data_IF_073836239155
#
_entry.id   IF_073836239155
#
_cell.length_a   1.000
_cell.length_b   1.000
_cell.length_c   1.000
_cell.angle_alpha   90.00
_cell.angle_beta   90.00
_cell.angle_gamma   90.00
#
_symmetry.space_group_name_H-M   'P 1'
#
loop_
_entity.id
_entity.type
_entity.pdbx_description
1 polymer ?
#
# COMPACT_ATOMS: atom_id res chain seq x y z
N UNK A 1 3.48 47.17 -2.97
CA UNK A 1 5.07 46.51 -3.53
C UNK A 1 4.86 45.15 -4.27
N UNK A 2 4.95 45.23 -5.35
CA UNK A 2 4.89 44.14 -6.62
C UNK A 2 6.21 43.31 -6.25
N UNK A 3 5.57 42.35 -6.12
CA UNK A 3 6.69 40.84 -6.61
C UNK A 3 6.15 40.16 -7.92
N UNK A 4 6.91 40.56 -8.49
CA UNK A 4 6.48 39.76 -10.00
C UNK A 4 6.72 38.40 -9.67
N UNK A 5 5.90 37.43 -10.43
CA UNK A 5 6.05 35.47 -10.43
C UNK A 5 6.11 35.63 -11.98
N UNK A 6 7.55 35.35 -12.01
CA UNK A 6 7.59 34.42 -13.17
C UNK A 6 7.37 32.90 -13.27
N UNK A 7 6.69 32.54 -14.29
CA UNK A 7 6.04 31.27 -14.80
C UNK A 7 7.47 30.83 -15.21
N UNK A 8 8.03 29.23 -14.52
CA UNK A 8 9.24 28.87 -14.68
C UNK A 8 8.41 27.58 -15.82
N UNK A 9 9.44 27.90 -17.04
CA UNK A 9 9.13 27.02 -18.74
C UNK A 9 9.37 25.34 -18.25
N UNK A 10 8.43 24.83 -18.90
CA UNK A 10 8.65 22.95 -18.85
C UNK A 10 9.79 22.56 -19.21
N UNK A 11 9.98 22.41 -18.62
CA UNK A 11 11.97 21.34 -18.60
C UNK A 11 11.92 19.17 -18.52
N UNK A 12 10.86 19.13 -19.74
CA UNK A 12 11.36 17.68 -19.94
C UNK A 12 12.91 17.51 -20.75
N UNK A 13 13.43 17.39 -19.43
CA UNK A 13 15.12 17.14 -20.19
C UNK A 13 15.67 15.87 -19.35
N UNK A 14 16.11 14.86 -20.74
CA UNK A 14 16.74 14.11 -20.46
C UNK A 14 17.59 13.48 -19.12
N UNK A 15 17.48 12.94 -18.53
CA UNK A 15 18.24 12.00 -17.23
C UNK A 15 18.85 10.75 -17.48
N UNK A 16 20.07 10.73 -18.16
CA UNK A 16 20.78 9.31 -18.39
C UNK A 16 21.97 9.47 -17.65
N UNK A 17 22.13 8.22 -16.55
CA UNK A 17 23.53 7.95 -15.84
C UNK A 17 23.87 9.08 -14.72
N UNK A 18 23.72 8.02 -13.86
CA UNK A 18 25.21 7.80 -13.05
C UNK A 18 25.24 7.10 -12.17
N UNK A 19 25.83 5.96 -12.36
CA UNK A 19 26.35 4.67 -11.58
C UNK A 19 27.83 4.45 -10.70
N UNK A 20 27.95 4.09 -9.84
CA UNK A 20 29.38 3.94 -8.74
C UNK A 20 29.22 4.74 -7.89
N UNK A 21 29.80 4.66 -6.69
CA UNK A 21 29.85 3.49 -5.75
C UNK A 21 29.84 3.55 -4.47
N UNK A 22 28.93 2.75 -3.68
CA UNK A 22 29.12 2.53 -2.04
C UNK A 22 30.42 1.51 -1.88
N UNK A 23 31.27 1.94 -1.03
CA UNK A 23 32.48 1.20 -0.49
C UNK A 23 31.72 0.69 0.72
N UNK A 24 31.63 -0.43 1.22
CA UNK A 24 31.84 -1.18 2.60
C UNK A 24 32.05 -0.06 3.80
N UNK A 25 30.82 0.28 4.92
CA UNK A 25 31.76 0.08 6.22
C UNK A 25 30.39 -0.44 7.04
N UNK A 26 30.81 -1.97 7.99
CA UNK A 26 30.15 -2.22 9.10
C UNK A 26 29.43 -1.39 9.91
N UNK A 27 27.72 -1.20 10.20
CA UNK A 27 27.21 -1.05 11.27
C UNK A 27 25.69 -1.26 11.04
N UNK A 28 25.36 -2.33 10.67
CA UNK A 28 23.75 -2.28 9.99
C UNK A 28 23.07 -2.16 11.45
N UNK A 29 22.59 -0.59 11.46
CA UNK A 29 21.41 -0.26 12.38
C UNK A 29 20.22 -1.30 11.48
N UNK A 30 19.43 -1.74 12.83
CA UNK A 30 18.24 -2.05 11.82
C UNK A 30 17.23 -0.99 11.10
N UNK A 31 17.45 -0.99 10.34
CA UNK A 31 16.46 -0.37 9.20
C UNK A 31 14.95 -0.61 9.14
N UNK A 32 13.87 -0.50 9.81
CA UNK A 32 12.60 -0.93 9.70
C UNK A 32 12.20 -0.49 8.22
N UNK A 33 12.15 -1.32 7.03
CA UNK A 33 11.22 -1.28 6.12
C UNK A 33 10.11 -0.95 6.26
N UNK A 34 9.51 0.28 5.93
CA UNK A 34 8.39 0.92 5.85
C UNK A 34 8.40 1.30 4.39
N UNK A 35 7.43 -0.46 4.22
CA UNK A 35 6.67 -0.26 2.59
C UNK A 35 4.88 0.68 3.14
N UNK A 36 4.97 1.10 3.11
CA UNK A 36 3.58 2.20 3.26
C UNK A 36 2.76 1.83 1.97
N UNK A 37 2.15 0.42 2.16
CA UNK A 37 0.72 0.13 1.52
C UNK A 37 -0.20 -0.32 2.58
N UNK A 38 -0.97 0.79 2.12
CA UNK A 38 -1.98 0.84 3.04
C UNK A 38 -3.07 -0.27 2.34
N UNK A 39 -2.75 -0.76 1.90
CA UNK A 39 -3.75 -2.01 1.01
C UNK A 39 -3.57 -3.32 1.90
N UNK A 40 -2.70 -3.38 2.63
CA UNK A 40 -2.14 -4.67 3.46
C UNK A 40 -2.05 -4.17 5.32
N UNK A 41 -2.74 -3.04 5.79
CA UNK A 41 -2.63 -2.75 6.77
C UNK A 41 -3.52 -3.28 7.89
N UNK A 42 -4.44 -4.18 6.77
CA UNK A 42 -5.83 -4.91 7.70
C UNK A 42 -5.10 -6.33 8.29
N UNK A 43 -3.96 -6.69 7.68
CA UNK A 43 -3.72 -8.23 7.35
C UNK A 43 -3.09 -8.50 8.96
N UNK A 44 -2.10 -7.16 9.27
CA UNK A 44 -1.30 -7.68 10.49
C UNK A 44 -1.69 -8.05 11.76
N UNK A 45 -3.19 -7.24 12.12
CA UNK A 45 -3.98 -7.53 13.40
C UNK A 45 -4.92 -8.71 13.31
N UNK A 46 -4.65 -9.50 12.01
CA UNK A 46 -5.32 -10.52 11.41
C UNK A 46 -4.38 -11.99 11.82
N UNK A 47 -3.02 -11.96 11.05
CA UNK A 47 -2.10 -12.18 11.00
C UNK A 47 -1.79 -12.83 12.09
N UNK A 48 -1.45 -11.56 13.05
CA UNK A 48 -1.03 -11.64 14.88
C UNK A 48 -2.01 -12.65 15.41
N UNK A 49 -3.21 -12.63 15.37
CA UNK A 49 -4.23 -13.14 16.07
C UNK A 49 -4.26 -14.76 15.75
N UNK A 50 -4.11 -15.19 14.85
CA UNK A 50 -4.13 -16.37 13.62
C UNK A 50 -2.35 -17.07 13.99
N UNK A 51 -1.44 -16.64 13.48
CA UNK A 51 0.01 -17.02 14.31
C UNK A 51 -0.36 -17.13 15.93
N UNK A 52 -0.67 -16.28 16.99
CA UNK A 52 -1.31 -16.35 18.40
C UNK A 52 -2.17 -17.78 18.57
N UNK A 53 -3.16 -17.48 17.84
CA UNK A 53 -3.75 -19.38 18.23
C UNK A 53 -3.27 -20.47 17.44
N UNK A 54 -2.42 -20.57 16.00
CA UNK A 54 -1.74 -21.12 15.90
C UNK A 54 -0.92 -22.03 16.84
N UNK A 55 0.03 -21.25 17.01
CA UNK A 55 1.01 -21.27 18.33
C UNK A 55 0.10 -22.07 19.70
N UNK A 56 -0.64 -21.10 20.44
CA UNK A 56 -1.45 -21.81 20.93
C UNK A 56 -1.89 -23.49 21.08
N UNK A 57 -2.49 -23.85 20.20
CA UNK A 57 -3.01 -24.98 19.33
C UNK A 57 -2.23 -25.97 19.39
N UNK A 58 -0.83 -25.92 18.51
CA UNK A 58 0.34 -26.17 18.60
C UNK A 58 1.20 -26.81 20.17
N UNK A 59 0.79 -25.61 20.47
CA UNK A 59 1.43 -25.90 21.82
C UNK A 59 3.18 -25.49 21.84
N UNK A 60 3.42 -24.33 21.14
CA UNK A 60 4.24 -23.75 20.10
C UNK A 60 4.82 -22.77 20.93
N UNK A 61 6.35 -22.33 21.01
CA UNK A 61 6.55 -21.12 21.61
C UNK A 61 6.51 -19.74 19.87
N UNK A 62 7.14 -20.37 18.77
CA UNK A 62 6.91 -19.71 17.69
C UNK A 62 6.27 -19.47 16.81
N UNK A 63 5.53 -18.93 16.07
CA UNK A 63 4.79 -19.06 14.69
C UNK A 63 5.00 -18.03 13.67
N UNK A 64 4.86 -18.10 12.83
CA UNK A 64 5.22 -17.21 11.51
C UNK A 64 4.08 -17.51 10.20
N UNK A 65 3.79 -16.16 9.85
CA UNK A 65 3.11 -16.13 8.56
C UNK A 65 4.24 -16.15 7.55
N UNK A 66 4.66 -16.72 6.58
CA UNK A 66 5.23 -16.18 5.11
C UNK A 66 4.23 -16.36 4.27
N UNK A 67 4.29 -15.02 3.84
CA UNK A 67 4.03 -14.52 2.16
C UNK A 67 5.07 -15.03 1.07
N UNK A 68 4.73 -15.84 0.19
CA UNK A 68 5.32 -16.00 -1.04
C UNK A 68 4.32 -15.35 -2.14
N UNK A 69 4.08 -14.44 -2.32
CA UNK A 69 3.79 -13.28 -3.52
C UNK A 69 4.05 -12.08 -2.83
N UNK A 70 4.11 -10.86 -3.44
CA UNK A 70 4.19 -9.66 -3.18
C UNK A 70 3.11 -9.05 -2.37
N UNK A 71 2.43 -9.51 -3.24
CA UNK A 71 0.34 -8.65 -2.61
C UNK A 71 -0.35 -9.69 -2.56
N UNK A 72 -1.13 -9.72 -1.53
CA UNK A 72 -2.00 -10.25 -0.75
C UNK A 72 -3.79 -9.62 -1.56
N UNK A 73 -3.22 -8.79 -1.76
CA UNK A 73 -4.79 -7.76 -1.90
C UNK A 73 -4.79 -7.52 -4.17
N UNK A 74 -3.57 -7.72 -4.56
CA UNK A 74 -4.00 -7.98 -6.26
C UNK A 74 -3.17 -8.87 -6.70
N UNK A 75 -3.79 -9.34 -8.27
CA UNK A 75 -3.05 -10.43 -8.63
C UNK A 75 -1.87 -10.00 -9.44
N UNK A 76 -0.96 -11.21 -9.27
CA UNK A 76 -0.31 -11.64 -9.92
C UNK A 76 -0.02 -13.13 -10.18
N UNK A 77 0.35 -13.62 -11.56
CA UNK A 77 -0.72 -14.88 -11.93
C UNK A 77 0.78 -15.78 -11.77
N UNK A 78 1.59 -15.23 -11.42
CA UNK A 78 3.06 -16.22 -11.48
C UNK A 78 3.81 -16.35 -10.53
N UNK A 79 4.06 -17.60 -10.07
CA UNK A 79 5.17 -17.91 -8.93
C UNK A 79 6.35 -17.62 -9.43
N UNK A 80 7.13 -16.58 -8.99
CA UNK A 80 8.56 -15.61 -9.30
C UNK A 80 9.72 -16.92 -8.75
N UNK A 81 10.00 -17.82 -9.36
CA UNK A 81 11.08 -18.84 -8.45
C UNK A 81 12.05 -18.28 -8.87
N UNK A 82 12.16 -17.50 -9.35
CA UNK A 82 13.79 -16.62 -10.34
C UNK A 82 14.08 -15.25 -9.27
N UNK A 83 15.28 -15.14 -8.73
CA UNK A 83 15.99 -14.23 -8.15
C UNK A 83 16.38 -12.75 -8.59
N UNK A 84 16.15 -12.15 -7.69
CA UNK A 84 17.15 -10.96 -7.92
C UNK A 84 16.70 -9.46 -8.26
N UNK A 85 15.23 -9.07 -7.93
CA UNK A 85 14.58 -7.58 -8.46
C UNK A 85 13.61 -7.37 -7.92
N UNK A 86 13.83 -7.19 -6.18
CA UNK A 86 12.98 -6.30 -5.91
C UNK A 86 11.49 -7.09 -5.53
N UNK A 87 11.10 -8.42 -5.29
CA UNK A 87 9.53 -9.04 -4.90
C UNK A 87 9.55 -8.89 -3.10
N UNK A 88 9.17 -7.82 -2.31
CA UNK A 88 9.03 -7.77 -1.10
C UNK A 88 8.20 -8.44 -0.36
N UNK A 89 9.02 -10.08 -0.25
CA UNK A 89 8.36 -10.98 0.42
C UNK A 89 8.76 -10.82 1.67
N UNK A 90 7.06 -10.89 2.37
CA UNK A 90 7.20 -10.67 4.09
C UNK A 90 6.75 -11.86 4.89
N UNK A 91 7.81 -12.10 5.72
CA UNK A 91 7.29 -12.98 6.70
C UNK A 91 7.27 -12.18 8.13
N UNK A 92 5.72 -12.49 9.21
CA UNK A 92 5.16 -12.15 10.13
C UNK A 92 5.78 -13.01 10.94
N UNK A 93 6.54 -12.96 12.10
CA UNK A 93 7.19 -13.25 13.42
C UNK A 93 5.95 -13.10 14.14
N UNK A 94 5.99 -14.10 15.38
CA UNK A 94 5.62 -13.64 16.88
C UNK A 94 6.43 -14.68 17.51
N UNK A 95 7.51 -14.04 18.44
CA UNK A 95 8.13 -15.26 19.36
C UNK A 95 7.47 -14.88 21.08
N UNK A 96 7.70 -16.08 21.75
CA UNK A 96 7.12 -16.00 23.05
C UNK A 96 7.28 -14.65 23.87
N UNK A 97 6.11 -13.88 24.37
CA UNK A 97 6.20 -12.87 25.46
C UNK A 97 6.17 -11.19 24.41
N UNK A 98 6.28 -11.49 23.02
CA UNK A 98 5.76 -10.26 21.88
C UNK A 98 4.35 -9.70 22.46
N UNK A 99 4.09 -8.44 21.86
CA UNK A 99 2.68 -7.65 21.89
C UNK A 99 2.78 -7.61 20.00
N UNK A 100 2.22 -8.20 19.53
CA UNK A 100 2.22 -7.79 18.06
C UNK A 100 3.25 -8.90 17.38
N UNK A 101 3.41 -8.72 15.88
CA UNK A 101 4.37 -9.04 15.22
C UNK A 101 5.39 -8.61 14.48
N UNK A 102 6.76 -9.62 14.28
CA UNK A 102 7.64 -8.71 13.64
C UNK A 102 7.79 -9.14 12.00
N UNK A 103 7.98 -7.97 10.90
CA UNK A 103 8.09 -8.17 9.90
C UNK A 103 9.50 -8.39 9.28
N UNK A 104 10.01 -9.47 8.94
CA UNK A 104 11.18 -9.84 8.61
C UNK A 104 11.01 -10.86 7.82
N UNK A 105 12.33 -11.15 6.16
CA UNK A 105 12.71 -11.95 5.48
C UNK A 105 13.67 -12.53 6.04
N UNK A 106 13.77 -13.52 6.82
CA UNK A 106 14.90 -14.46 7.14
C UNK A 106 15.61 -15.51 6.52
N UNK A 107 14.39 -16.52 6.25
CA UNK A 107 14.88 -17.91 5.10
C UNK A 107 13.43 -18.41 4.88
N UNK A 108 13.40 -18.66 3.40
CA UNK A 108 12.06 -19.10 2.92
C UNK A 108 11.85 -20.48 2.56
N UNK A 109 13.01 -20.91 2.79
CA UNK A 109 13.16 -22.37 2.08
C UNK A 109 12.08 -23.38 2.96
N UNK A 110 12.07 -23.50 4.07
CA UNK A 110 10.84 -24.08 4.62
C UNK A 110 9.44 -23.97 4.11
N UNK A 111 8.87 -22.57 4.41
CA UNK A 111 7.98 -22.12 3.42
C UNK A 111 7.32 -22.42 2.04
N UNK A 112 8.54 -22.47 0.95
CA UNK A 112 8.39 -22.96 -0.28
C UNK A 112 8.10 -24.26 -0.44
N UNK A 113 8.90 -24.92 0.15
CA UNK A 113 8.36 -26.53 0.41
C UNK A 113 7.72 -27.02 0.72
N UNK A 114 6.60 -25.96 2.01
CA UNK A 114 5.09 -26.18 2.84
C UNK A 114 4.35 -25.85 0.96
N UNK A 115 4.06 -25.01 0.72
CA UNK A 115 3.22 -24.41 -0.11
C UNK A 115 3.49 -25.21 -1.49
N UNK A 116 4.49 -25.94 -1.35
CA UNK A 116 4.60 -27.13 -3.13
C UNK A 116 3.44 -28.60 -2.61
N UNK A 117 3.19 -28.39 -1.46
CA UNK A 117 2.09 -29.21 -1.11
C UNK A 117 0.85 -29.29 -0.66
N UNK A 118 -0.18 -28.35 -1.45
CA UNK A 118 -1.35 -27.97 -0.87
C UNK A 118 -2.43 -29.30 -0.43
N UNK A 119 -3.06 -28.35 0.85
CA UNK A 119 -3.76 -29.63 1.50
C UNK A 119 -2.86 -30.15 2.65
N UNK A 120 -1.73 -30.53 2.63
CA UNK A 120 -1.13 -31.43 3.48
C UNK A 120 -0.12 -30.11 4.65
N UNK A 121 -0.27 -31.06 5.51
CA UNK A 121 0.79 -30.29 6.59
C UNK A 121 1.77 -30.80 6.83
N UNK A 122 3.45 -30.15 6.37
CA UNK A 122 4.48 -30.47 6.01
C UNK A 122 5.19 -30.08 7.50
N UNK A 123 5.44 -31.48 8.34
CA UNK A 123 5.92 -31.64 9.42
C UNK A 123 7.08 -31.91 9.34
N UNK A 124 8.09 -31.57 10.15
CA UNK A 124 9.33 -31.67 10.45
C UNK A 124 9.98 -31.69 11.88
N UNK A 125 9.84 -33.07 12.01
CA UNK A 125 10.06 -33.30 13.74
C UNK A 125 11.58 -33.14 14.39
N UNK A 126 12.43 -32.74 13.65
CA UNK A 126 13.79 -32.30 14.00
C UNK A 126 14.56 -31.59 12.84
N UNK A 127 14.69 -30.85 12.41
CA UNK A 127 15.33 -29.91 10.95
C UNK A 127 16.89 -30.34 11.48
N UNK A 128 17.43 -30.28 12.49
CA UNK A 128 18.88 -31.26 12.21
C UNK A 128 19.43 -32.19 12.15
N UNK A 129 18.47 -33.34 11.89
CA UNK A 129 17.98 -34.39 11.61
C UNK A 129 17.90 -34.42 10.15
N UNK A 130 16.68 -33.70 9.37
CA UNK A 130 16.38 -33.29 7.98
C UNK A 130 17.45 -33.40 7.31
N UNK A 131 17.28 -34.00 6.34
CA UNK A 131 18.53 -33.67 5.07
C UNK A 131 18.71 -32.49 4.05
N UNK A 132 17.10 -32.31 4.12
CA UNK A 132 16.82 -31.23 3.46
C UNK A 132 17.08 -29.78 4.01
N UNK A 133 17.09 -29.91 5.49
CA UNK A 133 16.55 -28.10 6.24
C UNK A 133 18.10 -28.04 7.50
N UNK A 134 18.76 -29.62 7.51
CA UNK A 134 19.86 -29.24 8.15
C UNK A 134 20.78 -27.71 8.43
N UNK A 135 21.40 -27.35 7.26
CA UNK A 135 21.92 -26.62 6.65
C UNK A 135 21.37 -25.16 7.13
N UNK A 136 20.03 -25.41 6.52
CA UNK A 136 18.77 -23.80 6.90
C UNK A 136 19.75 -22.45 7.59
N UNK A 137 19.00 -21.66 7.54
CA UNK A 137 19.99 -20.41 8.72
C UNK A 137 18.64 -20.65 9.52
N UNK A 138 17.25 -21.50 9.56
CA UNK A 138 16.57 -21.74 10.91
C UNK A 138 17.10 -22.69 11.70
N UNK A 139 17.63 -23.28 11.48
CA UNK A 139 18.44 -24.70 12.27
C UNK A 139 19.41 -24.18 12.76
N UNK A 140 20.15 -23.43 11.82
CA UNK A 140 21.70 -23.31 12.31
C UNK A 140 22.54 -21.97 13.11
N UNK A 141 20.72 -21.47 13.14
CA UNK A 141 21.17 -19.88 13.29
C UNK A 141 20.40 -19.51 14.90
N UNK A 142 20.25 -18.40 14.85
CA UNK A 142 19.10 -17.84 16.15
C UNK A 142 17.42 -17.57 15.40
N UNK A 143 16.60 -18.30 15.66
CA UNK A 143 16.01 -19.39 16.95
C UNK A 143 16.75 -20.77 16.97
N UNK A 144 17.59 -20.98 16.32
CA UNK A 144 18.15 -22.46 16.11
C UNK A 144 16.47 -23.42 16.32
N UNK A 145 15.59 -23.50 15.27
CA UNK A 145 14.57 -23.93 15.36
C UNK A 145 15.08 -25.64 15.21
N UNK A 146 14.24 -26.93 15.69
CA UNK A 146 14.42 -28.02 15.81
C UNK A 146 12.80 -28.50 15.03
N UNK A 147 11.75 -28.32 15.64
CA UNK A 147 10.49 -28.43 14.94
C UNK A 147 10.07 -27.46 13.99
N UNK A 148 9.30 -27.79 13.14
CA UNK A 148 8.81 -27.34 12.21
C UNK A 148 7.15 -27.93 11.55
N UNK A 149 6.38 -26.96 11.59
CA UNK A 149 5.23 -27.46 10.53
C UNK A 149 4.31 -26.48 10.02
N UNK A 150 4.10 -26.46 8.61
CA UNK A 150 3.33 -25.37 7.90
C UNK A 150 2.59 -25.81 7.72
N UNK A 151 0.91 -25.54 6.89
CA UNK A 151 0.36 -25.31 6.54
C UNK A 151 0.57 -24.25 5.13
N UNK A 152 0.25 -24.85 3.96
CA UNK A 152 0.11 -23.93 3.10
C UNK A 152 -1.48 -23.29 2.68
N UNK A 153 -1.24 -21.87 2.10
CA UNK A 153 -2.93 -21.21 2.44
C UNK A 153 -2.86 -20.99 0.99
N UNK A 154 -4.23 -21.35 0.74
CA UNK A 154 -4.70 -21.40 -1.11
C UNK A 154 -5.55 -20.61 -0.86
N UNK A 155 -5.78 -19.77 -1.93
CA UNK A 155 -6.99 -18.50 -2.25
C UNK A 155 -8.36 -19.53 -2.77
N UNK A 156 -9.72 -19.09 -2.52
CA UNK A 156 -10.42 -20.39 -3.55
C UNK A 156 -10.45 -20.18 -5.07
N UNK A 157 -9.59 -19.69 -5.50
CA UNK A 157 -9.19 -19.76 -6.76
C UNK A 157 -7.60 -20.46 -7.77
N UNK A 158 -6.92 -21.07 -6.28
CA UNK A 158 -6.12 -21.91 -6.27
C UNK A 158 -4.19 -21.57 -6.01
N UNK A 159 -4.64 -19.64 -6.21
CA UNK A 159 -3.15 -19.49 -5.99
C UNK A 159 -2.52 -19.70 -4.29
N UNK A 160 -1.41 -19.55 -4.20
CA UNK A 160 -0.73 -19.63 -3.35
C UNK A 160 -0.78 -18.57 -2.82
N UNK A 161 -1.31 -18.58 -1.26
CA UNK A 161 -1.29 -17.18 -0.71
C UNK A 161 0.19 -17.20 0.28
N UNK A 162 0.39 -17.97 0.99
CA UNK A 162 1.90 -18.13 1.96
C UNK A 162 1.35 -19.47 2.27
N UNK A 163 2.32 -19.39 4.06
CA UNK A 163 2.57 -20.49 4.51
C UNK A 163 2.13 -20.01 6.41
N UNK A 164 1.27 -20.91 6.88
CA UNK A 164 1.10 -20.40 8.21
C UNK A 164 1.56 -21.93 8.86
N UNK A 165 2.90 -21.23 9.94
CA UNK A 165 4.07 -21.96 10.49
C UNK A 165 4.17 -21.87 11.94
N UNK A 166 4.47 -22.78 12.45
CA UNK A 166 4.64 -23.64 13.75
C UNK A 166 5.99 -23.45 14.23
N UNK A 167 6.50 -23.18 15.19
CA UNK A 167 7.95 -23.39 15.27
C UNK A 167 8.40 -24.19 16.68
N UNK A 168 9.11 -24.99 17.00
CA UNK A 168 10.02 -24.85 18.73
C UNK A 168 11.24 -25.22 18.05
N UNK A 169 12.28 -24.55 19.36
CA UNK A 169 13.62 -25.45 19.51
C UNK A 169 13.57 -26.50 19.87
N UNK A 170 12.93 -27.53 20.31
CA UNK A 170 12.51 -28.50 20.75
C UNK A 170 12.39 -29.75 19.63
N UNK A 171 12.79 -30.77 19.64
CA UNK A 171 11.97 -31.76 18.66
C UNK A 171 10.59 -32.31 18.84
N UNK A 172 9.56 -32.06 18.18
CA UNK A 172 8.63 -32.57 18.70
C UNK A 172 7.40 -32.95 17.36
N UNK A 173 6.23 -33.55 18.05
CA UNK A 173 5.78 -34.30 17.04
C UNK A 173 3.97 -33.72 17.25
N UNK A 174 3.19 -33.21 16.19
CA UNK A 174 1.86 -33.28 16.36
C UNK A 174 0.81 -33.92 16.82
N UNK A 175 0.00 -33.77 17.30
CA UNK A 175 -1.22 -34.86 17.86
C UNK A 175 -1.92 -34.81 16.77
N UNK A 176 -2.57 -35.99 16.50
CA UNK A 176 -3.69 -35.50 15.68
C UNK A 176 -4.53 -34.51 15.63
N UNK A 177 -5.18 -34.18 16.63
CA UNK A 177 -6.02 -33.33 17.70
C UNK A 177 -5.34 -31.94 17.28
N UNK A 178 -3.75 -31.40 17.80
CA UNK A 178 -3.75 -30.32 17.31
C UNK A 178 -3.49 -30.38 15.56
N UNK A 179 -2.99 -31.35 14.51
CA UNK A 179 -3.12 -30.98 12.96
C UNK A 179 -4.45 -30.73 12.94
N UNK A 180 -5.67 -31.63 12.98
CA UNK A 180 -6.77 -31.13 12.95
C UNK A 180 -7.16 -29.68 12.82
N UNK A 181 -6.68 -29.27 14.48
CA UNK A 181 -6.85 -27.63 14.55
C UNK A 181 -6.49 -27.02 13.73
N UNK A 182 -4.87 -27.18 13.89
CA UNK A 182 -4.28 -26.12 13.32
C UNK A 182 -4.42 -26.38 11.66
N UNK A 183 -4.85 -27.27 10.72
CA UNK A 183 -5.49 -27.02 9.43
C UNK A 183 -6.72 -26.39 8.98
N UNK A 184 -7.41 -26.58 10.59
CA UNK A 184 -8.76 -25.70 10.31
C UNK A 184 -8.42 -23.86 10.57
N UNK A 185 -7.87 -23.80 11.47
CA UNK A 185 -7.04 -22.33 11.61
C UNK A 185 -6.41 -21.71 10.32
N UNK A 186 -5.81 -22.42 9.27
CA UNK A 186 -5.50 -22.19 8.15
C UNK A 186 -6.44 -22.21 7.32
N UNK A 187 -7.43 -22.93 7.19
CA UNK A 187 -8.80 -22.67 6.39
C UNK A 187 -9.84 -21.35 6.73
N UNK A 188 -9.66 -21.12 8.12
CA UNK A 188 -10.24 -20.25 8.86
C UNK A 188 -9.38 -18.96 8.29
N UNK A 189 -8.31 -18.60 7.70
CA UNK A 189 -7.19 -17.55 7.53
C UNK A 189 -7.58 -17.33 6.41
N UNK A 190 -7.48 -18.66 5.37
CA UNK A 190 -8.01 -18.74 3.78
C UNK A 190 -9.50 -17.73 4.09
N UNK A 191 -10.10 -18.56 4.31
CA UNK A 191 -11.63 -18.03 4.11
C UNK A 191 -11.68 -16.04 4.62
N UNK A 192 -10.71 -15.63 5.56
CA UNK A 192 -10.99 -14.28 5.61
C UNK A 192 -10.03 -13.35 4.97
N UNK A 193 -9.20 -14.07 4.24
CA UNK A 193 -8.37 -13.14 3.12
C UNK A 193 -9.03 -13.13 2.36
N UNK A 194 -10.10 -14.34 1.42
CA UNK A 194 -11.15 -14.38 0.32
C UNK A 194 -11.95 -13.14 0.73
N UNK A 195 -12.71 -13.66 1.74
CA UNK A 195 -13.32 -12.53 2.17
C UNK A 195 -13.53 -10.74 1.94
N UNK A 196 -11.95 -10.67 2.54
CA UNK A 196 -11.34 -9.31 2.32
C UNK A 196 -11.01 -9.02 0.54
N UNK A 197 -10.56 -9.87 0.05
CA UNK A 197 -10.52 -9.89 -1.37
C UNK A 197 -11.65 -9.39 -2.25
N UNK A 198 -13.14 -10.68 -1.56
CA UNK A 198 -14.03 -10.10 -2.74
C UNK A 198 -14.69 -8.95 -1.78
N UNK A 199 -14.73 -8.58 -0.70
CA UNK A 199 -14.93 -7.51 -0.29
C UNK A 199 -14.53 -6.07 -0.93
N UNK A 200 -12.99 -6.09 -1.31
CA UNK A 200 -12.06 -4.80 -2.01
C UNK A 200 -12.43 -4.90 -3.49
N UNK A 201 -13.04 -6.20 -4.18
CA UNK A 201 -13.27 -6.30 -5.17
C UNK A 201 -14.55 -5.72 -5.53
N UNK A 202 -15.61 -5.92 -4.92
CA UNK A 202 -16.61 -5.01 -4.71
C UNK A 202 -17.05 -3.48 -4.33
N UNK A 203 -15.81 -3.00 -3.75
CA UNK A 203 -15.70 -1.98 -3.30
C UNK A 203 -14.71 -1.07 -4.44
N UNK A 204 -13.94 -2.11 -5.70
CA UNK A 204 -13.44 -2.06 -6.91
C UNK A 204 -14.55 -1.67 -7.96
N UNK A 205 -15.67 -2.47 -7.18
CA UNK A 205 -17.05 -2.47 -8.03
C UNK A 205 -18.03 -0.84 -8.14
N UNK A 206 -17.82 0.08 -6.88
CA UNK A 206 -18.18 0.84 -6.79
C UNK A 206 -17.19 1.84 -7.51
N UNK A 207 -18.20 3.22 -8.35
CA UNK A 207 -17.39 4.67 -8.85
C UNK A 207 -17.13 5.39 -7.96
N UNK A 208 -17.44 5.15 -6.80
CA UNK A 208 -18.03 6.54 -5.61
C UNK A 208 -16.68 6.01 -4.46
N UNK A 209 -16.50 6.58 -3.93
CA UNK A 209 -15.72 6.38 -2.71
C UNK A 209 -16.59 6.53 -1.41
N UNK A 210 -16.90 5.29 -0.44
CA UNK A 210 -18.12 5.29 0.38
C UNK A 210 -18.15 6.25 1.28
N UNK A 211 -16.83 6.96 1.98
CA UNK A 211 -17.18 7.92 3.17
C UNK A 211 -17.37 9.27 2.35
N UNK A 212 -17.06 9.58 1.17
CA UNK A 212 -17.09 11.11 0.67
C UNK A 212 -18.21 11.27 -0.26
N UNK A 213 -18.63 10.23 -1.17
CA UNK A 213 -19.42 9.94 -2.53
C UNK A 213 -19.14 10.71 -3.57
N UNK A 214 -17.80 11.32 -3.64
CA UNK A 214 -17.37 11.85 -4.95
C UNK A 214 -16.74 10.35 -5.32
N UNK A 215 -16.09 10.78 -6.67
CA UNK A 215 -15.25 9.36 -7.27
C UNK A 215 -14.47 9.00 -6.80
N UNK A 216 -14.18 7.47 -6.92
CA UNK A 216 -13.11 6.92 -6.08
C UNK A 216 -12.08 7.04 -7.30
N UNK A 217 -10.54 6.21 -6.77
CA UNK A 217 -9.62 6.26 -7.67
C UNK A 217 -9.99 5.10 -9.10
N UNK A 218 -10.60 4.22 -9.13
CA UNK A 218 -10.93 3.66 -10.60
C UNK A 218 -11.49 4.21 -11.24
N UNK A 219 -12.19 5.07 -10.55
CA UNK A 219 -13.49 6.28 -11.53
C UNK A 219 -12.95 7.29 -12.20
N UNK A 220 -11.25 8.01 -11.11
CA UNK A 220 -10.67 8.80 -11.94
C UNK A 220 -9.78 8.17 -12.53
N UNK A 221 -9.32 7.07 -12.95
CA UNK A 221 -8.61 6.25 -13.81
C UNK A 221 -8.96 6.23 -15.46
N UNK A 222 -10.70 5.93 -15.17
CA UNK A 222 -11.10 5.70 -15.62
C UNK A 222 -11.24 6.73 -16.79
N UNK A 223 -11.82 8.06 -15.86
CA UNK A 223 -12.68 9.16 -16.75
C UNK A 223 -11.31 9.77 -17.18
N UNK A 224 -10.53 9.82 -16.46
CA UNK A 224 -9.20 10.44 -17.43
C UNK A 224 -8.49 9.53 -18.54
N UNK A 225 -8.77 8.73 -18.63
CA UNK A 225 -8.45 7.88 -19.77
C UNK A 225 -9.28 8.22 -21.22
N UNK A 226 -11.12 8.55 -20.82
CA UNK A 226 -11.88 9.01 -21.47
C UNK A 226 -11.53 10.64 -22.10
N UNK A 227 -11.14 11.11 -21.27
CA UNK A 227 -10.83 12.73 -21.09
C UNK A 227 -9.46 12.53 -22.04
N UNK A 228 -8.21 11.97 -21.73
CA UNK A 228 -7.54 12.30 -22.77
C UNK A 228 -7.84 11.67 -24.07
N UNK A 229 -8.49 10.68 -23.94
CA UNK A 229 -9.04 10.51 -26.06
C UNK A 229 -9.72 11.79 -26.79
N UNK A 230 -10.42 12.55 -25.58
CA UNK A 230 -11.08 13.40 -26.01
C UNK A 230 -9.74 14.84 -26.20
N UNK A 231 -9.32 14.97 -25.32
CA UNK A 231 -7.90 15.69 -25.96
C UNK A 231 -7.52 15.80 -27.06
N UNK A 232 -6.99 14.34 -27.35
CA UNK A 232 -6.36 14.46 -28.60
C UNK A 232 -7.25 13.98 -29.77
N UNK A 233 -8.37 13.92 -29.84
CA UNK A 233 -9.64 14.21 -31.05
C UNK A 233 -9.79 15.56 -30.84
N UNK A 234 -10.34 16.26 -29.68
CA UNK A 234 -10.48 17.77 -30.08
C UNK A 234 -9.19 19.02 -30.61
N UNK A 235 -8.14 18.17 -29.73
CA UNK A 235 -7.16 19.24 -30.08
C UNK A 235 -7.29 20.59 -28.91
N UNK A 236 -8.05 20.31 -27.83
CA UNK A 236 -8.05 21.09 -26.41
C UNK A 236 -7.19 20.47 -25.45
N UNK A 237 -7.00 21.68 -24.41
CA UNK A 237 -5.62 21.37 -23.50
C UNK A 237 -6.54 20.40 -22.39
N UNK A 238 -5.89 19.73 -21.79
CA UNK A 238 -6.57 18.85 -20.57
C UNK A 238 -5.56 19.09 -19.46
N UNK A 239 -6.16 19.74 -18.62
CA UNK A 239 -5.65 19.78 -16.84
C UNK A 239 -5.76 19.17 -16.22
N UNK A 240 -4.89 18.27 -14.98
CA UNK A 240 -5.19 17.41 -14.09
C UNK A 240 -4.44 18.52 -12.87
N UNK A 241 -5.46 18.29 -11.75
CA UNK A 241 -4.99 18.85 -10.38
C UNK A 241 -4.94 17.42 -9.11
N UNK A 242 -3.54 17.65 -8.66
CA UNK A 242 -3.63 16.69 -7.28
C UNK A 242 -3.44 17.65 -6.01
N UNK A 243 -4.06 17.12 -5.01
CA UNK A 243 -4.23 17.58 -3.87
C UNK A 243 -4.61 16.67 -2.84
N UNK A 244 -3.80 17.46 -1.35
CA UNK A 244 -3.13 16.84 -0.40
C UNK A 244 -3.45 17.36 0.81
N UNK A 245 -4.31 17.03 2.01
CA UNK A 245 -4.54 17.63 3.35
C UNK A 245 -3.27 17.75 3.82
N UNK A 246 -2.56 18.94 4.59
CA UNK A 246 -1.46 19.39 5.13
C UNK A 246 -1.71 18.50 6.26
N UNK A 247 -0.53 17.70 6.98
CA UNK A 247 -0.78 17.46 8.15
C UNK A 247 -1.82 16.99 8.66
N UNK A 248 -2.68 16.05 7.82
CA UNK A 248 -3.53 15.38 8.27
C UNK A 248 -3.97 14.21 9.20
N UNK A 249 -2.15 13.44 9.29
CA UNK A 249 -1.68 12.46 10.22
C UNK A 249 -1.85 13.13 11.51
N UNK A 250 -1.20 14.54 11.74
CA UNK A 250 -1.43 14.78 12.90
C UNK A 250 -2.91 15.12 13.52
N UNK A 251 -3.53 15.62 12.61
CA UNK A 251 -5.48 16.47 13.14
C UNK A 251 -5.76 14.62 13.45
N UNK A 252 -5.53 13.71 12.73
CA UNK A 252 -6.34 12.18 13.34
C UNK A 252 -5.40 12.20 14.81
N UNK A 253 -4.30 11.85 14.83
CA UNK A 253 -3.04 11.53 16.12
C UNK A 253 -3.85 12.35 17.04
N UNK A 254 -4.81 13.88 16.96
CA UNK A 254 -4.94 14.88 17.67
C UNK A 254 -6.58 14.61 18.33
N UNK A 255 -7.45 14.34 17.22
CA UNK A 255 -8.72 14.67 17.55
C UNK A 255 -9.67 13.25 16.96
N UNK A 256 -8.80 11.94 16.93
CA UNK A 256 -9.22 10.63 16.61
C UNK A 256 -9.07 10.53 14.85
N UNK A 257 -9.53 9.34 14.66
CA UNK A 257 -9.95 8.85 12.83
C UNK A 257 -11.33 9.46 12.59
N UNK A 258 -12.64 9.65 13.67
CA UNK A 258 -13.83 10.24 12.89
C UNK A 258 -13.79 11.29 12.81
N UNK A 259 -13.09 12.03 13.41
CA UNK A 259 -12.58 13.67 13.34
C UNK A 259 -12.24 13.99 12.02
N UNK A 260 -11.01 13.06 11.43
CA UNK A 260 -10.73 13.28 10.30
C UNK A 260 -11.63 12.72 8.89
N UNK A 261 -12.70 11.79 9.32
CA UNK A 261 -13.36 11.45 8.74
C UNK A 261 -14.45 12.60 8.11
N UNK A 262 -14.76 13.01 9.09
CA UNK A 262 -15.35 13.98 8.67
C UNK A 262 -15.36 15.01 8.17
N UNK A 263 -13.96 15.41 8.65
CA UNK A 263 -12.76 16.54 7.93
C UNK A 263 -13.11 16.32 5.90
N UNK A 264 -12.90 15.28 5.96
CA UNK A 264 -12.44 14.54 4.70
C UNK A 264 -13.93 14.83 3.52
N UNK A 265 -15.05 14.14 4.70
CA UNK A 265 -16.42 14.88 3.72
C UNK A 265 -16.41 15.87 3.49
N UNK A 266 -16.55 16.97 4.62
CA UNK A 266 -16.62 18.47 4.28
C UNK A 266 -15.73 18.95 3.08
N UNK A 267 -14.54 18.51 3.77
CA UNK A 267 -13.33 18.76 1.98
C UNK A 267 -13.84 18.35 0.96
N UNK A 268 -14.80 17.53 0.72
CA UNK A 268 -15.15 16.78 -0.74
C UNK A 268 -15.93 17.98 -1.50
N UNK A 269 -16.82 18.40 -0.40
CA UNK A 269 -18.04 19.10 -1.09
C UNK A 269 -17.48 20.28 -0.89
N UNK A 270 -16.16 21.10 -0.16
CA UNK A 270 -15.47 22.64 -0.94
C UNK A 270 -14.93 22.07 -1.90
N UNK A 271 -14.25 21.59 -2.60
CA UNK A 271 -13.37 21.36 -3.36
C UNK A 271 -14.56 20.60 -4.52
N UNK A 272 -15.55 20.30 -4.60
CA UNK A 272 -16.51 20.18 -5.77
C UNK A 272 -17.63 21.75 -5.93
N UNK A 273 -17.33 22.30 -5.04
CA UNK A 273 -18.47 23.44 -4.93
C UNK A 273 -17.23 24.89 -6.34
N UNK A 274 -16.16 24.84 -6.79
CA UNK A 274 -16.22 25.66 -7.44
C UNK A 274 -15.76 25.16 -9.22
N UNK A 275 -16.40 24.07 -9.18
CA UNK A 275 -15.94 23.21 -9.92
C UNK A 275 -17.30 23.20 -11.13
N UNK A 276 -16.67 22.71 -12.80
CA UNK A 276 -17.98 22.72 -13.25
C UNK A 276 -18.67 21.28 -13.99
N UNK A 277 -19.67 21.10 -14.31
CA UNK A 277 -20.03 19.73 -14.69
C UNK A 277 -19.25 19.02 -15.40
N UNK A 278 -18.30 19.33 -16.25
CA UNK A 278 -17.45 18.60 -16.99
C UNK A 278 -16.44 18.35 -15.89
N UNK A 279 -16.03 18.99 -14.98
CA UNK A 279 -14.56 18.57 -14.30
C UNK A 279 -15.39 17.32 -13.01
N UNK A 280 -14.26 16.78 -13.53
CA UNK A 280 -14.37 15.36 -12.44
C UNK A 280 -13.67 15.46 -10.99
N UNK A 281 -14.15 15.12 -10.02
CA UNK A 281 -13.37 15.05 -8.57
C UNK A 281 -13.20 13.75 -8.16
N UNK A 282 -12.27 13.16 -7.55
CA UNK A 282 -12.25 11.76 -7.01
C UNK A 282 -10.88 11.88 -6.03
N UNK A 283 -11.39 11.15 -4.83
CA UNK A 283 -10.42 10.69 -3.74
C UNK A 283 -9.89 9.64 -4.32
N UNK A 284 -8.37 10.24 -4.42
CA UNK A 284 -7.38 9.40 -4.99
C UNK A 284 -6.73 8.58 -3.81
N UNK A 285 -6.49 8.94 -2.94
CA UNK A 285 -6.01 8.37 -1.68
C UNK A 285 -6.67 8.42 -0.38
N UNK A 286 -6.08 8.39 0.63
CA UNK A 286 -6.21 8.31 2.31
C UNK A 286 -6.77 9.82 2.72
N UNK A 287 -5.59 10.77 2.01
CA UNK A 287 -5.95 12.26 2.11
C UNK A 287 -5.87 12.83 1.43
N UNK A 288 -5.64 12.50 -0.10
CA UNK A 288 -5.61 13.08 -1.33
C UNK A 288 -6.53 13.34 -2.27
N UNK A 289 -6.89 14.28 -2.88
CA UNK A 289 -7.26 14.02 -4.14
C UNK A 289 -7.81 14.34 -5.42
N UNK A 290 -7.83 13.92 -6.28
CA UNK A 290 -7.77 14.42 -8.28
C UNK A 290 -8.78 15.31 -8.19
N UNK A 291 -7.90 15.95 -9.46
CA UNK A 291 -9.52 16.82 -10.13
C UNK A 291 -8.89 16.57 -11.84
N UNK A 292 -9.58 16.03 -12.60
CA UNK A 292 -9.84 16.42 -14.23
C UNK A 292 -10.62 18.02 -14.90
N UNK A 293 -9.70 18.24 -14.70
CA UNK A 293 -10.20 19.72 -15.73
C UNK A 293 -10.30 19.59 -17.59
N UNK A 294 -11.08 19.17 -18.41
CA UNK A 294 -11.27 19.44 -19.33
C UNK A 294 -11.11 20.24 -19.73
N UNK A 295 -10.59 20.51 -21.62
CA UNK A 295 -10.68 21.86 -21.92
C UNK A 295 -10.22 23.21 -21.09
N UNK A 296 -9.39 23.03 -20.28
CA UNK A 296 -8.44 23.81 -19.32
C UNK A 296 -6.92 23.91 -19.92
N UNK A 297 -6.50 24.58 -19.63
CA UNK A 297 -5.14 25.35 -19.69
C UNK A 297 -4.83 26.09 -18.74
N UNK A 298 -3.59 25.95 -18.37
CA UNK A 298 -2.38 26.46 -17.40
C UNK A 298 -3.05 27.41 -16.78
N UNK A 299 -3.34 28.51 -17.14
CA UNK A 299 -3.99 29.94 -17.04
C UNK A 299 -5.39 29.42 -16.18
N UNK A 300 -6.43 28.75 -16.56
CA UNK A 300 -7.57 28.28 -16.40
C UNK A 300 -7.09 27.26 -14.84
N UNK A 301 -6.76 26.45 -15.07
CA UNK A 301 -5.86 25.56 -13.98
C UNK A 301 -5.38 26.15 -12.48
N UNK A 302 -4.77 27.56 -12.92
CA UNK A 302 -4.19 28.32 -11.56
C UNK A 302 -5.30 29.23 -10.90
N UNK A 303 -6.29 29.17 -12.56
CA UNK A 303 -7.79 29.95 -11.70
C UNK A 303 -8.64 29.08 -10.65
N UNK A 304 -8.60 28.04 -11.06
CA UNK A 304 -9.41 26.67 -10.42
C UNK A 304 -8.86 26.68 -9.24
N UNK A 305 -7.81 26.61 -9.30
CA UNK A 305 -6.72 26.13 -7.87
C UNK A 305 -6.87 27.20 -7.01
N UNK A 306 -6.88 28.62 -7.60
CA UNK A 306 -6.73 29.68 -6.26
C UNK A 306 -8.04 29.89 -5.75
N UNK A 307 -9.36 29.50 -6.66
CA UNK A 307 -10.85 29.45 -6.18
C UNK A 307 -10.41 28.31 -5.41
N UNK A 308 -10.49 27.07 -5.01
CA UNK A 308 -10.27 26.09 -4.54
C UNK A 308 -9.58 26.51 -2.82
N UNK A 309 -8.61 27.06 -3.15
CA UNK A 309 -8.06 27.66 -2.15
C UNK A 309 -8.08 28.76 -1.17
N UNK A 310 -9.36 29.15 -1.47
CA UNK A 310 -9.78 30.74 -1.30
C UNK A 310 -11.41 29.82 -0.46
N UNK A 311 -11.54 28.90 -1.40
CA UNK A 311 -13.16 28.10 -0.65
C UNK A 311 -12.80 27.20 0.42
N UNK A 312 -11.74 26.50 0.97
CA UNK A 312 -10.58 25.74 2.24
C UNK A 312 -10.88 26.82 2.84
N UNK A 313 -9.88 28.05 2.70
CA UNK A 313 -9.60 28.98 3.73
C UNK A 313 -10.87 29.67 4.17
N UNK A 314 -12.21 29.79 3.78
CA UNK A 314 -13.60 30.50 4.01
C UNK A 314 -14.72 29.70 4.89
N UNK A 315 -13.81 28.32 5.02
CA UNK A 315 -14.76 27.16 5.45
C UNK A 315 -13.97 27.46 7.29
N UNK A 316 -15.83 27.35 7.74
CA UNK A 316 -14.87 26.78 9.44
C UNK A 316 -15.33 25.60 9.72
N UNK A 317 -13.83 25.04 10.04
CA UNK A 317 -13.63 23.76 10.35
C UNK A 317 -13.68 23.22 11.72
N UNK A 318 -14.12 22.14 12.15
CA UNK A 318 -15.04 21.31 13.35
C UNK A 318 -13.34 21.62 14.56
N UNK A 319 -12.50 21.76 14.27
CA UNK A 319 -11.54 21.30 15.19
C UNK A 319 -10.29 22.52 15.31
N UNK A 320 -9.80 22.82 13.75
CA UNK A 320 -8.65 23.47 13.76
C UNK A 320 -8.91 23.91 12.32
N UNK A 321 -8.36 25.10 11.69
CA UNK A 321 -8.07 25.37 10.12
C UNK A 321 -7.20 24.19 9.55
N UNK A 322 -7.28 23.97 7.99
CA UNK A 322 -6.45 23.46 7.42
C UNK A 322 -5.87 24.16 6.40
N UNK A 323 -4.20 23.26 6.28
CA UNK A 323 -4.17 23.73 4.98
C UNK A 323 -4.30 22.42 3.37
N UNK A 324 -4.06 22.59 2.70
CA UNK A 324 -3.51 21.62 1.44
C UNK A 324 -2.82 22.30 0.43
N UNK A 325 -2.06 20.98 0.20
CA UNK A 325 -1.32 21.41 -0.95
C UNK A 325 -1.55 21.09 -2.71
N UNK A 326 -1.44 21.64 -3.47
CA UNK A 326 -1.77 21.34 -4.69
C UNK A 326 -1.17 21.66 -6.19
N UNK A 327 -0.71 20.30 -6.55
CA UNK A 327 -0.28 19.73 -7.77
C UNK A 327 -0.68 20.04 -8.92
N UNK A 328 -0.43 20.66 -10.04
CA UNK A 328 -0.73 21.07 -11.20
C UNK A 328 -0.24 20.54 -12.36
N UNK A 329 -0.98 19.91 -13.42
CA UNK A 329 -0.13 19.91 -14.63
C UNK A 329 -1.07 20.00 -15.76
N UNK A 330 -0.84 20.22 -17.31
CA UNK A 330 -1.53 20.67 -18.28
C UNK A 330 -1.11 19.75 -19.47
N UNK A 331 -1.53 19.31 -20.34
CA UNK A 331 -1.00 18.76 -21.40
C UNK A 331 -1.87 19.40 -22.91
N UNK A 332 -1.32 19.21 -23.39
CA UNK A 332 -1.22 20.51 -24.97
C UNK A 332 -1.44 19.53 -25.91
N UNK A 333 -2.02 19.79 -27.17
CA UNK A 333 -1.90 18.86 -28.11
C UNK A 333 -0.95 18.79 -28.97
N UNK A 334 -0.23 19.52 -28.61
CA UNK A 334 1.27 20.21 -29.65
C UNK A 334 2.35 18.68 -28.54
N UNK A 335 2.05 18.31 -27.13
CA UNK A 335 3.13 17.56 -26.64
C UNK A 335 2.60 16.15 -26.77
N UNK A 336 3.89 15.34 -26.63
CA UNK A 336 4.09 13.84 -27.00
C UNK A 336 4.10 13.49 -25.74
N UNK A 337 3.15 13.24 -24.90
CA UNK A 337 3.34 12.33 -23.67
C UNK A 337 2.05 11.69 -23.58
N UNK A 338 2.31 10.46 -22.72
CA UNK A 338 0.78 9.86 -22.30
C UNK A 338 0.18 9.85 -21.19
N UNK A 339 -1.27 9.58 -21.08
CA UNK A 339 -1.81 10.21 -19.72
C UNK A 339 -0.84 9.74 -18.26
N UNK A 340 -0.40 8.60 -18.29
CA UNK A 340 0.79 8.69 -17.21
C UNK A 340 1.75 9.57 -17.04
N UNK A 341 1.87 10.26 -17.82
CA UNK A 341 2.73 11.39 -17.56
C UNK A 341 2.55 12.38 -17.24
N UNK A 342 1.14 12.77 -17.48
CA UNK A 342 0.23 14.01 -17.01
C UNK A 342 -0.06 13.42 -15.60
N UNK A 343 0.08 12.44 -15.13
CA UNK A 343 -1.06 12.10 -13.40
C UNK A 343 0.50 12.21 -12.89
N UNK A 344 1.83 11.55 -13.26
CA UNK A 344 3.07 11.85 -12.67
C UNK A 344 4.01 13.27 -12.19
N UNK A 345 3.42 14.01 -13.11
CA UNK A 345 3.47 15.47 -13.56
C UNK A 345 3.08 16.47 -12.19
N UNK A 346 1.73 15.69 -12.63
CA UNK A 346 0.55 16.44 -11.19
C UNK A 346 1.24 16.21 -9.99
N UNK A 347 1.68 15.20 -9.51
CA UNK A 347 1.96 13.91 -8.71
C UNK A 347 3.19 14.68 -7.61
N UNK A 348 3.94 14.91 -8.87
CA UNK A 348 5.34 15.60 -8.42
C UNK A 348 5.51 17.08 -8.38
N UNK A 349 4.55 18.11 -9.01
CA UNK A 349 4.39 18.85 -8.45
C UNK A 349 3.54 19.74 -6.91
N UNK A 350 2.99 18.52 -6.87
CA UNK A 350 1.89 18.26 -5.62
C UNK A 350 3.62 18.33 -4.35
N UNK A 351 4.21 17.21 -4.45
CA UNK A 351 5.04 16.66 -3.85
C UNK A 351 6.03 17.84 -3.71
N UNK A 352 6.20 18.39 -4.49
CA UNK A 352 7.44 19.66 -4.49
C UNK A 352 6.81 20.59 -3.49
N UNK A 353 5.84 20.74 -3.66
CA UNK A 353 4.75 22.27 -2.82
C UNK A 353 4.38 21.60 -1.47
N UNK A 354 4.71 20.36 -1.16
CA UNK A 354 4.09 19.50 0.52
C UNK A 354 5.72 20.20 0.97
N UNK A 355 6.65 19.78 0.35
CA UNK A 355 7.94 19.40 1.16
C UNK A 355 8.85 21.15 0.78
N UNK A 356 8.43 21.38 -0.16
CA UNK A 356 9.35 22.86 -0.32
C UNK A 356 8.80 23.88 0.88
N UNK A 357 7.86 23.61 1.60
CA UNK A 357 6.78 24.59 2.98
C UNK A 357 8.07 23.97 3.76
N UNK A 358 9.14 25.19 4.09
CA UNK A 358 9.67 25.17 5.39
C UNK A 358 9.39 25.30 6.77
N UNK A 359 9.33 24.52 7.54
CA UNK A 359 8.61 24.20 8.80
C UNK A 359 8.55 24.69 10.15
N UNK A 360 9.14 26.43 9.25
CA UNK A 360 9.62 27.44 10.16
C UNK A 360 8.76 28.27 10.10
N UNK A 361 7.49 28.82 9.78
CA UNK A 361 6.76 29.83 9.05
C UNK A 361 5.22 29.69 9.50
N UNK A 362 4.81 28.63 10.63
CA UNK A 362 3.86 28.40 11.50
C UNK A 362 3.78 29.44 12.85
#
# INVERSE_FOLDING_TARGET
MHAQYTPERSIFKRTQAAHRAMTDNASQRIELAHTDSDADAWLEPALSDFISLASSVCGTPMGMFSQLHADIGLQHPYLSVNNGRGDARNQWWRFPGQTGVLRNAVDFSLCEMAARTPGQITEVNDLSSDLRFATSALARGNPAVRFYAGVPLVSGNGDILGTLCVMDRVPRTLTPAQRDAFQKLARQLEAQIDSHRAMQKLEQQTMTDALTGIGNRRSFDSRLREEWTRHLRNARPLTMLMVDVDYFKQYNDTYGHPAGDALLVQLARVLRSPLRASDFLARYGGDEFSLILPDTDETGAMQVSERIKQSVARVKWPHTDIEISLGAATVTPSEMCDFSALLHAADQAMYQRKHGRNPRNA
#
